data_IF_231783429234
#
_entry.id   IF_231783429234
#
_cell.length_a   1.000
_cell.length_b   1.000
_cell.length_c   1.000
_cell.angle_alpha   90.00
_cell.angle_beta   90.00
_cell.angle_gamma   90.00
#
_symmetry.space_group_name_H-M   'P 1'
#
loop_
_entity.id
_entity.type
_entity.pdbx_description
1 polymer ?
#
# COMPACT_ATOMS: atom_id res chain seq x y z
N UNK A 1 31.18 -29.08 -56.57
CA UNK A 1 30.60 -29.60 -54.97
C UNK A 1 30.02 -27.99 -53.82
N UNK A 2 28.69 -27.62 -53.90
CA UNK A 2 28.95 -26.07 -53.11
C UNK A 2 28.82 -26.54 -51.96
N UNK A 3 28.96 -25.37 -51.05
CA UNK A 3 29.42 -25.65 -49.17
C UNK A 3 27.75 -25.48 -49.05
N UNK A 4 26.88 -26.50 -48.61
CA UNK A 4 25.84 -26.47 -47.30
C UNK A 4 26.67 -25.66 -46.14
N UNK A 5 26.36 -24.35 -45.65
CA UNK A 5 26.04 -23.61 -44.67
C UNK A 5 24.55 -23.95 -44.00
N UNK A 6 24.94 -24.30 -42.45
CA UNK A 6 23.57 -24.45 -42.23
C UNK A 6 22.82 -23.13 -41.46
N UNK A 7 21.83 -22.68 -41.93
CA UNK A 7 21.20 -21.24 -42.07
C UNK A 7 20.74 -21.75 -40.63
N UNK A 8 21.44 -20.86 -39.63
CA UNK A 8 21.12 -20.32 -38.31
C UNK A 8 19.89 -20.09 -38.17
N UNK A 9 18.87 -20.53 -37.46
CA UNK A 9 17.16 -20.20 -37.01
C UNK A 9 17.55 -18.83 -35.56
N UNK A 10 17.21 -18.05 -36.81
CA UNK A 10 16.86 -16.74 -35.66
C UNK A 10 15.94 -17.56 -34.54
N UNK A 11 16.63 -17.03 -33.54
CA UNK A 11 15.49 -17.20 -32.23
C UNK A 11 14.42 -16.24 -32.57
N UNK A 12 13.21 -16.72 -32.49
CA UNK A 12 11.95 -15.61 -32.23
C UNK A 12 12.63 -14.90 -31.41
N UNK A 13 12.61 -13.55 -30.78
CA UNK A 13 12.73 -13.20 -29.59
C UNK A 13 11.42 -12.83 -29.20
N UNK A 14 10.31 -13.48 -28.64
CA UNK A 14 9.41 -13.16 -28.05
C UNK A 14 9.41 -11.98 -27.09
N UNK A 15 8.98 -10.87 -27.59
CA UNK A 15 9.01 -9.54 -27.20
C UNK A 15 8.68 -9.67 -25.30
N UNK A 16 9.84 -9.40 -25.13
CA UNK A 16 9.80 -9.55 -22.99
C UNK A 16 8.38 -8.76 -22.67
N UNK A 17 7.81 -9.55 -21.78
CA UNK A 17 6.74 -8.91 -21.02
C UNK A 17 6.81 -8.37 -19.96
N UNK A 18 7.50 -7.04 -20.52
CA UNK A 18 7.35 -6.31 -19.48
C UNK A 18 6.38 -5.93 -18.27
N UNK A 19 5.64 -6.46 -17.77
CA UNK A 19 4.13 -6.97 -17.27
C UNK A 19 4.95 -8.14 -15.98
N UNK A 20 5.58 -9.09 -16.76
CA UNK A 20 6.15 -10.49 -15.43
C UNK A 20 6.14 -9.91 -14.03
N UNK A 21 6.65 -9.15 -14.08
CA UNK A 21 7.17 -8.63 -12.40
C UNK A 21 6.60 -7.87 -12.14
N UNK A 22 5.41 -7.05 -12.01
CA UNK A 22 4.19 -6.68 -11.52
C UNK A 22 3.45 -7.67 -11.54
N UNK A 23 2.87 -8.78 -12.34
CA UNK A 23 1.87 -10.08 -11.89
C UNK A 23 2.12 -10.74 -10.87
N UNK A 24 3.71 -10.65 -10.77
CA UNK A 24 4.58 -11.76 -9.89
C UNK A 24 4.60 -10.98 -8.68
N UNK A 25 4.55 -9.68 -8.17
CA UNK A 25 4.87 -8.79 -6.88
C UNK A 25 2.92 -8.84 -6.88
N UNK A 26 2.13 -9.04 -7.47
CA UNK A 26 0.75 -8.69 -7.31
C UNK A 26 0.43 -10.36 -6.71
N UNK A 27 0.89 -11.62 -7.35
CA UNK A 27 0.91 -12.82 -7.10
C UNK A 27 1.02 -13.27 -5.22
N UNK A 28 2.26 -12.38 -5.22
CA UNK A 28 2.92 -12.73 -3.56
C UNK A 28 2.17 -11.66 -2.84
N UNK A 29 1.73 -10.46 -2.97
CA UNK A 29 0.90 -9.89 -2.22
C UNK A 29 -0.51 -10.71 -2.11
N UNK A 30 -1.26 -11.32 -3.02
CA UNK A 30 -2.38 -11.60 -2.88
C UNK A 30 -2.09 -13.06 -1.71
N UNK A 31 -1.23 -13.81 -2.35
CA UNK A 31 -0.76 -15.14 -1.66
C UNK A 31 -0.71 -14.62 -0.33
N UNK A 32 -0.07 -13.45 0.33
CA UNK A 32 0.35 -13.07 1.63
C UNK A 32 -0.99 -12.85 1.96
N UNK A 33 -2.22 -11.93 1.80
CA UNK A 33 -3.26 -11.37 2.34
C UNK A 33 -4.15 -13.01 2.75
N UNK A 34 -3.77 -13.86 1.16
CA UNK A 34 -4.87 -14.88 2.16
C UNK A 34 -4.21 -15.65 3.14
N UNK A 35 -2.85 -15.63 3.43
CA UNK A 35 -2.24 -16.00 4.79
C UNK A 35 -2.93 -15.30 5.85
N UNK A 36 -2.99 -13.76 5.81
CA UNK A 36 -3.69 -13.33 6.48
C UNK A 36 -5.11 -13.70 7.23
N UNK A 37 -5.73 -13.81 6.05
CA UNK A 37 -7.19 -13.82 6.10
C UNK A 37 -8.04 -14.66 7.64
N UNK A 38 -7.19 -15.89 7.58
CA UNK A 38 -7.90 -16.70 8.31
C UNK A 38 -7.71 -16.45 9.91
N UNK A 39 -6.35 -15.38 9.36
CA UNK A 39 -5.84 -15.21 11.42
C UNK A 39 -6.32 -13.89 11.89
N UNK A 40 -7.44 -13.05 11.09
CA UNK A 40 -8.35 -12.30 11.55
C UNK A 40 -9.75 -12.73 12.43
N UNK A 41 -9.25 -12.48 13.61
CA UNK A 41 -10.35 -13.35 14.44
C UNK A 41 -9.91 -13.06 15.91
N UNK A 42 -10.89 -12.96 16.50
CA UNK A 42 -10.67 -11.77 17.86
C UNK A 42 -9.94 -13.18 18.71
N UNK A 43 -8.89 -12.56 19.46
CA UNK A 43 -7.54 -13.24 20.55
C UNK A 43 -6.24 -13.00 19.65
N UNK A 44 -6.28 -12.93 18.25
CA UNK A 44 -5.09 -12.87 17.54
C UNK A 44 -4.42 -11.78 17.81
N UNK A 45 -2.93 -11.86 17.83
CA UNK A 45 -1.88 -10.04 18.29
C UNK A 45 -2.46 -9.81 16.73
N UNK A 46 -2.35 -8.26 16.45
CA UNK A 46 -1.91 -7.39 15.43
C UNK A 46 -0.47 -7.67 15.04
N UNK A 47 0.55 -7.56 15.56
CA UNK A 47 1.95 -8.32 15.29
C UNK A 47 2.30 -9.72 14.46
N UNK A 48 0.98 -10.57 15.09
CA UNK A 48 1.35 -11.72 14.47
C UNK A 48 0.99 -11.87 12.83
N UNK A 49 -0.51 -11.34 13.20
CA UNK A 49 -0.70 -11.16 11.43
C UNK A 49 0.56 -10.40 10.54
N UNK A 50 1.01 -9.07 10.84
CA UNK A 50 2.13 -8.21 10.30
C UNK A 50 3.31 -8.99 9.91
N UNK A 51 3.85 -10.01 10.59
CA UNK A 51 4.63 -10.73 10.95
C UNK A 51 4.68 -11.86 9.48
N UNK A 52 3.40 -12.44 9.73
CA UNK A 52 3.12 -13.85 8.91
C UNK A 52 3.28 -12.53 7.46
N UNK A 53 2.49 -11.87 7.26
CA UNK A 53 2.48 -11.42 5.65
C UNK A 53 3.81 -10.52 5.29
N UNK A 54 4.45 -9.92 6.40
CA UNK A 54 5.91 -9.57 5.84
C UNK A 54 7.15 -10.70 5.58
N UNK A 55 7.30 -11.51 6.50
CA UNK A 55 7.78 -12.89 6.02
C UNK A 55 7.51 -13.49 5.02
N UNK A 56 6.42 -13.79 4.48
CA UNK A 56 5.77 -14.48 3.38
C UNK A 56 6.21 -13.69 2.05
N UNK A 57 6.05 -12.09 1.75
CA UNK A 57 6.73 -11.34 1.20
C UNK A 57 8.23 -11.63 0.93
N UNK A 58 8.91 -11.32 1.65
CA UNK A 58 10.33 -11.54 1.84
C UNK A 58 10.39 -12.44 1.41
N UNK A 59 10.65 -13.55 1.35
CA UNK A 59 10.89 -14.81 1.44
C UNK A 59 10.53 -15.24 -0.52
N UNK A 60 9.34 -14.68 -0.99
CA UNK A 60 8.70 -15.21 -2.23
C UNK A 60 8.78 -13.79 -2.81
N UNK A 61 9.31 -12.91 -3.32
CA UNK A 61 9.60 -11.47 -3.85
C UNK A 61 10.59 -10.73 -3.72
N UNK A 62 11.14 -9.40 -3.82
CA UNK A 62 12.01 -8.90 -4.02
C UNK A 62 12.19 -8.26 -2.11
N UNK A 63 10.87 -8.29 -2.00
CA UNK A 63 10.93 -7.43 -0.24
C UNK A 63 9.87 -6.48 -0.79
N UNK A 64 9.26 -6.21 0.88
CA UNK A 64 8.07 -4.93 1.10
C UNK A 64 7.76 -3.99 0.05
N UNK A 65 7.10 -3.35 -0.13
CA UNK A 65 7.13 -2.18 -1.02
C UNK A 65 6.78 -0.93 0.22
N UNK A 66 5.95 -1.70 1.29
CA UNK A 66 5.92 -0.94 2.15
C UNK A 66 5.77 -1.68 3.60
N UNK A 67 5.84 -1.60 5.10
CA UNK A 67 5.24 -2.37 6.09
C UNK A 67 3.48 -2.84 5.92
N UNK A 68 3.12 -3.69 6.55
CA UNK A 68 2.12 -3.84 6.57
C UNK A 68 1.53 -3.70 7.64
N UNK A 69 0.02 -2.85 6.97
CA UNK A 69 -0.72 -1.82 7.85
C UNK A 69 -1.74 -3.24 8.40
N UNK A 70 -2.14 -3.43 9.22
CA UNK A 70 -3.62 -3.81 9.98
C UNK A 70 -4.37 -2.98 11.11
N UNK A 71 -5.08 -2.16 10.72
CA UNK A 71 -5.79 -1.32 11.15
C UNK A 71 -7.27 -1.67 11.71
N UNK A 72 -7.79 -0.81 13.09
CA UNK A 72 -8.51 -1.47 13.79
C UNK A 72 -9.37 -0.15 14.05
N UNK A 73 -10.87 -0.87 13.33
CA UNK A 73 -12.09 0.02 13.80
C UNK A 73 -11.73 1.38 12.80
N UNK A 74 -11.62 2.93 13.33
CA UNK A 74 -11.12 4.18 13.18
C UNK A 74 -10.39 4.66 12.58
N UNK A 75 -8.97 3.76 12.38
CA UNK A 75 -7.93 3.81 11.81
C UNK A 75 -8.35 3.80 10.40
N UNK A 76 -7.66 4.43 9.54
CA UNK A 76 -7.87 4.25 8.58
C UNK A 76 -6.23 4.04 7.47
N UNK A 77 -5.30 4.11 8.00
CA UNK A 77 -4.21 3.93 7.31
C UNK A 77 -3.03 3.99 7.98
N UNK A 78 -1.98 3.39 8.30
CA UNK A 78 -0.27 3.71 8.30
C UNK A 78 -0.32 3.17 9.53
N UNK A 79 -1.06 2.03 10.00
CA UNK A 79 -0.79 1.53 11.64
C UNK A 79 -0.34 0.51 11.13
N UNK A 80 1.21 -0.01 11.87
CA UNK A 80 1.77 -1.14 11.62
C UNK A 80 2.16 -0.95 13.22
N UNK A 81 2.54 -2.45 13.58
CA UNK A 81 2.69 -2.70 14.81
C UNK A 81 4.19 -2.18 15.61
N UNK A 82 4.32 -1.80 16.52
CA UNK A 82 5.09 -1.46 17.10
C UNK A 82 5.92 -2.63 18.00
N UNK A 83 7.18 -2.32 17.89
CA UNK A 83 7.88 -3.29 18.54
C UNK A 83 7.88 -3.64 19.99
N UNK A 84 7.31 -5.47 20.12
CA UNK A 84 6.27 -5.58 21.13
C UNK A 84 5.45 -5.52 21.32
N UNK A 85 4.61 -4.86 20.52
CA UNK A 85 3.13 -4.68 20.68
C UNK A 85 2.55 -5.95 21.29
N UNK A 86 1.62 -5.83 21.74
CA UNK A 86 0.41 -6.50 22.64
C UNK A 86 -0.68 -6.46 22.13
N UNK A 87 -1.44 -5.60 21.26
CA UNK A 87 -2.30 -5.10 20.33
C UNK A 87 -3.21 -6.45 20.27
N UNK A 88 -4.18 -6.95 20.26
CA UNK A 88 -4.96 -7.91 19.73
C UNK A 88 -6.63 -7.20 19.22
N UNK A 89 -7.00 -8.25 18.69
CA UNK A 89 -8.14 -8.31 17.79
C UNK A 89 -9.39 -8.71 18.74
N UNK A 90 -10.12 -7.76 18.93
CA UNK A 90 -11.15 -8.03 19.89
C UNK A 90 -12.47 -8.75 19.41
N UNK A 91 -13.67 -8.68 19.75
CA UNK A 91 -15.12 -9.71 19.39
C UNK A 91 -15.47 -7.99 18.93
N UNK A 92 -16.10 -8.00 17.78
CA UNK A 92 -16.86 -7.03 17.12
C UNK A 92 -16.15 -6.14 16.28
N UNK A 93 -14.38 -5.92 16.55
CA UNK A 93 -13.60 -4.86 15.51
C UNK A 93 -14.28 -5.79 13.82
N UNK A 94 -13.54 -3.98 13.41
CA UNK A 94 -13.35 -4.26 12.13
C UNK A 94 -11.82 -3.91 11.80
N UNK A 95 -11.44 -5.14 11.34
CA UNK A 95 -10.05 -4.86 10.58
C UNK A 95 -9.60 -4.83 9.14
N UNK A 96 -8.95 -3.89 8.97
CA UNK A 96 -8.39 -3.95 7.39
C UNK A 96 -6.74 -4.31 7.51
N UNK A 97 -6.71 -5.66 6.60
CA UNK A 97 -4.90 -5.66 6.31
C UNK A 97 -4.63 -5.10 4.83
N UNK A 98 -3.51 -4.76 4.85
CA UNK A 98 -2.99 -3.88 3.75
C UNK A 98 -1.61 -4.10 3.59
N UNK A 99 -1.04 -4.50 2.47
CA UNK A 99 -0.03 -4.96 2.36
C UNK A 99 0.73 -4.72 0.86
N UNK A 100 2.15 -3.85 1.01
CA UNK A 100 2.20 -4.09 -0.43
C UNK A 100 3.61 -5.39 -0.58
N UNK A 101 4.06 -5.61 -1.93
CA UNK A 101 5.10 -6.26 -2.49
C UNK A 101 5.88 -5.56 -3.54
N UNK A 102 7.30 -6.11 -4.08
CA UNK A 102 7.77 -5.55 -5.21
C UNK A 102 8.89 -6.67 -5.76
N UNK A 103 8.87 -7.04 -6.90
CA UNK A 103 9.73 -7.80 -7.84
C UNK A 103 10.69 -6.64 -8.51
N UNK A 104 11.97 -6.40 -8.11
CA UNK A 104 12.89 -5.16 -8.29
C UNK A 104 11.88 -4.17 -8.78
N UNK A 105 11.24 -3.75 -8.05
CA UNK A 105 10.56 -2.05 -8.32
C UNK A 105 9.46 -2.06 -8.93
N UNK A 106 8.96 -3.30 -9.64
CA UNK A 106 8.00 -2.85 -9.84
C UNK A 106 6.88 -3.50 -8.44
N UNK A 107 6.20 -2.49 -8.39
CA UNK A 107 4.90 -3.03 -6.88
C UNK A 107 3.53 -3.50 -7.05
N UNK A 108 3.09 -3.91 -6.30
CA UNK A 108 1.75 -4.44 -6.00
C UNK A 108 1.48 -4.00 -4.51
N UNK A 109 0.17 -3.24 -4.42
CA UNK A 109 -0.36 -2.44 -3.03
C UNK A 109 -2.04 -3.64 -3.19
N UNK A 110 -2.45 -4.04 -2.29
CA UNK A 110 -3.66 -4.25 -2.02
C UNK A 110 -4.13 -4.84 -0.50
N UNK A 111 -5.29 -4.58 -0.50
CA UNK A 111 -5.70 -4.50 0.99
C UNK A 111 -7.42 -5.00 1.18
N UNK A 112 -7.88 -5.51 2.19
CA UNK A 112 -9.04 -5.99 2.79
C UNK A 112 -9.78 -5.80 4.01
N UNK A 113 -10.79 -5.30 4.34
CA UNK A 113 -11.47 -5.45 5.63
C UNK A 113 -11.97 -6.62 5.78
N UNK A 114 -12.34 -7.30 7.22
CA UNK A 114 -13.04 -7.93 7.89
C UNK A 114 -13.85 -7.09 9.09
N UNK A 115 -15.05 -7.86 8.56
CA UNK A 115 -16.00 -7.13 10.06
C UNK A 115 -16.67 -8.63 10.97
N UNK A 116 -15.88 -8.04 12.08
CA UNK A 116 -16.36 -9.28 13.19
C UNK A 116 -17.57 -9.15 14.16
N UNK A 117 -18.01 -8.16 13.52
CA UNK A 117 -19.36 -7.60 13.68
C UNK A 117 -20.26 -7.75 12.49
N UNK A 118 -21.54 -8.56 12.24
CA UNK A 118 -22.38 -8.56 10.91
C UNK A 118 -22.78 -6.73 10.85
N UNK A 119 -23.18 -6.23 11.92
CA UNK A 119 -23.09 -4.44 11.63
C UNK A 119 -22.50 -3.90 10.81
N UNK A 120 -21.44 -4.21 10.64
CA UNK A 120 -20.59 -3.42 9.67
C UNK A 120 -20.18 -3.85 8.27
N UNK A 121 -20.76 -5.11 7.81
CA UNK A 121 -20.78 -6.14 6.35
C UNK A 121 -21.05 -5.13 5.50
N UNK A 122 -22.31 -3.87 5.43
CA UNK A 122 -22.55 -3.09 4.93
C UNK A 122 -21.86 -2.17 3.85
N UNK A 123 -21.11 -1.44 5.35
CA UNK A 123 -19.46 -0.67 5.37
C UNK A 123 -17.98 -1.45 4.44
N UNK A 124 -17.87 -2.63 4.60
CA UNK A 124 -17.19 -3.34 4.24
C UNK A 124 -17.39 -3.41 2.47
N UNK A 125 -18.75 -3.91 2.39
CA UNK A 125 -19.71 -3.82 1.11
C UNK A 125 -18.92 -2.91 0.42
N UNK A 126 -19.76 -1.75 0.85
CA UNK A 126 -19.33 -0.54 0.27
C UNK A 126 -17.97 -0.07 -0.60
N UNK A 127 -17.09 -0.08 0.54
CA UNK A 127 -15.67 0.38 -0.03
C UNK A 127 -15.03 -0.94 -1.18
N UNK A 128 -15.60 -2.48 -1.33
CA UNK A 128 -15.63 -3.53 -2.21
C UNK A 128 -15.98 -2.71 -3.31
N UNK A 129 -17.44 -2.41 -3.21
CA UNK A 129 -18.42 -2.16 -4.73
C UNK A 129 -17.30 -1.24 -5.49
N UNK A 130 -17.06 0.13 -4.65
CA UNK A 130 -16.71 1.22 -5.02
C UNK A 130 -15.06 0.88 -6.01
N UNK A 131 -14.03 -0.03 -5.06
CA UNK A 131 -12.89 -0.25 -5.66
C UNK A 131 -13.65 -0.93 -6.87
N UNK A 132 -14.40 -2.04 -7.15
CA UNK A 132 -14.77 -2.93 -8.37
C UNK A 132 -15.21 -2.11 -9.19
N UNK A 133 -16.32 -0.70 -8.90
CA UNK A 133 -16.35 -0.55 -10.00
C UNK A 133 -15.28 0.82 -10.35
N UNK A 134 -14.53 0.99 -9.57
CA UNK A 134 -13.07 2.35 -10.06
C UNK A 134 -12.24 1.45 -11.51
N UNK A 135 -12.18 0.51 -10.95
CA UNK A 135 -11.09 -0.89 -11.69
C UNK A 135 -11.84 -1.22 -12.81
N UNK A 136 -13.19 -1.13 -12.86
CA UNK A 136 -13.54 -1.21 -14.38
C UNK A 136 -14.02 0.15 -15.40
N UNK A 137 -13.51 1.34 -15.10
CA UNK A 137 -13.69 2.25 -15.29
C UNK A 137 -11.81 2.40 -16.26
N UNK A 138 -10.99 2.04 -15.11
CA UNK A 138 -9.69 1.54 -15.74
C UNK A 138 -9.47 1.35 -17.08
N UNK A 139 -8.88 2.21 -18.04
CA UNK A 139 -8.30 2.21 -19.34
C UNK A 139 -7.68 3.49 -19.83
N UNK A 140 -7.05 3.64 -20.76
CA UNK A 140 -6.57 4.84 -21.51
C UNK A 140 -7.65 5.27 -21.82
N UNK A 141 -7.37 6.82 -21.63
CA UNK A 141 -8.16 8.32 -22.03
C UNK A 141 -9.27 8.22 -20.40
N UNK A 142 -9.65 6.98 -20.27
CA UNK A 142 -10.33 7.56 -18.72
C UNK A 142 -9.99 8.74 -17.87
N UNK A 143 -11.27 9.95 -17.52
CA UNK A 143 -10.42 10.69 -16.59
C UNK A 143 -10.85 10.14 -15.42
N UNK A 144 -9.20 10.42 -14.20
CA UNK A 144 -9.14 9.60 -13.63
C UNK A 144 -10.53 11.05 -11.65
N UNK A 145 -10.83 12.01 -12.73
CA UNK A 145 -12.03 12.44 -11.71
C UNK A 145 -12.95 12.11 -11.80
N UNK A 146 -13.36 11.80 -12.93
CA UNK A 146 -14.87 10.50 -13.27
C UNK A 146 -15.08 9.69 -12.66
N UNK A 147 -13.73 8.79 -12.49
CA UNK A 147 -13.54 7.72 -11.69
C UNK A 147 -13.90 7.78 -9.97
N UNK A 148 -13.22 8.96 -9.88
CA UNK A 148 -13.34 9.31 -8.48
C UNK A 148 -14.83 9.76 -7.99
N UNK A 149 -15.85 10.60 -9.13
CA UNK A 149 -16.98 10.58 -8.43
C UNK A 149 -17.90 9.40 -9.06
N UNK A 150 -17.68 8.54 -9.33
CA UNK A 150 -18.22 7.15 -9.30
C UNK A 150 -18.14 6.62 -7.70
N UNK A 151 -16.37 6.38 -7.17
CA UNK A 151 -16.03 5.93 -5.83
C UNK A 151 -17.56 6.44 -4.69
N UNK A 152 -17.50 8.18 -5.07
CA UNK A 152 -18.31 8.61 -4.06
C UNK A 152 -19.66 8.47 -4.52
N UNK A 153 -20.45 8.37 -5.52
CA UNK A 153 -21.74 7.88 -5.51
C UNK A 153 -21.61 6.78 -4.93
N UNK A 154 -20.93 5.56 -5.36
CA UNK A 154 -21.23 4.30 -5.07
C UNK A 154 -21.22 4.23 -3.53
N UNK A 155 -20.17 4.62 -2.40
CA UNK A 155 -20.11 4.92 -1.22
C UNK A 155 -21.26 5.56 -0.47
N UNK A 156 -21.81 6.62 -1.18
CA UNK A 156 -22.61 7.48 -0.42
C UNK A 156 -24.26 6.82 -0.57
N UNK A 157 -24.06 6.27 -1.77
CA UNK A 157 -25.68 5.47 -2.55
C UNK A 157 -25.60 4.43 -1.62
N UNK A 158 -24.60 3.75 -0.50
CA UNK A 158 -24.56 2.86 0.42
C UNK A 158 -24.96 3.02 1.94
N UNK A 159 -24.52 4.63 2.08
CA UNK A 159 -25.42 5.39 3.12
C UNK A 159 -24.05 5.77 3.82
N UNK A 160 -22.65 5.72 3.64
CA UNK A 160 -21.94 6.03 3.89
C UNK A 160 -20.96 7.15 3.64
N UNK A 161 -20.05 7.69 4.35
CA UNK A 161 -19.17 8.66 3.75
C UNK A 161 -17.51 8.00 3.17
N UNK A 162 -17.12 8.94 1.65
CA UNK A 162 -16.09 8.36 1.64
C UNK A 162 -14.87 9.40 2.08
N UNK A 163 -13.69 8.89 2.36
CA UNK A 163 -12.44 9.48 3.02
C UNK A 163 -11.67 10.52 2.27
N UNK A 164 -12.25 11.52 1.92
CA UNK A 164 -12.11 12.76 1.28
C UNK A 164 -10.56 13.20 1.05
N UNK A 165 -9.01 13.03 2.14
CA UNK A 165 -8.06 12.54 1.91
C UNK A 165 -7.48 11.85 1.63
N UNK A 166 -7.83 10.54 1.25
CA UNK A 166 -6.81 9.49 0.66
C UNK A 166 -7.58 9.26 -0.73
N UNK A 167 -6.33 8.95 -1.28
CA UNK A 167 -6.90 8.20 -2.91
C UNK A 167 -6.03 7.30 -3.31
N UNK A 168 -6.71 6.53 -3.81
CA UNK A 168 -5.39 5.57 -4.72
C UNK A 168 -4.56 6.26 -5.91
N UNK A 169 -3.28 5.39 -6.28
CA UNK A 169 -2.37 6.16 -6.56
C UNK A 169 -1.88 5.57 -7.80
N UNK A 170 -0.84 5.95 -8.84
CA UNK A 170 -0.10 5.63 -9.88
C UNK A 170 1.07 4.90 -8.99
N UNK A 171 1.60 3.81 -9.72
CA UNK A 171 2.77 3.25 -9.13
C UNK A 171 3.78 3.32 -10.07
N UNK A 172 4.97 3.48 -9.71
CA UNK A 172 6.24 3.57 -10.62
C UNK A 172 7.24 2.43 -10.24
N UNK A 173 8.46 1.76 -11.03
CA UNK A 173 9.33 1.29 -10.23
C UNK A 173 9.75 2.43 -9.35
N UNK A 174 10.06 1.28 -7.83
CA UNK A 174 10.53 1.84 -6.92
C UNK A 174 9.91 3.13 -6.32
N UNK A 175 8.45 3.57 -6.61
CA UNK A 175 7.63 4.79 -6.29
C UNK A 175 6.83 4.27 -6.34
N UNK A 176 6.54 4.57 -5.20
CA UNK A 176 4.79 3.80 -4.27
C UNK A 176 4.01 4.55 -4.86
N UNK A 177 3.93 6.35 -4.21
CA UNK A 177 3.14 7.48 -4.55
C UNK A 177 3.44 8.28 -5.65
N UNK A 178 3.32 7.98 -6.88
CA UNK A 178 3.78 8.35 -8.32
C UNK A 178 3.12 9.47 -8.36
N UNK A 179 2.66 10.33 -9.81
CA UNK A 179 2.57 11.42 -9.79
C UNK A 179 0.41 11.94 -9.92
N UNK A 180 -0.19 10.49 -10.45
CA UNK A 180 -1.16 10.65 -10.61
C UNK A 180 -1.89 9.76 -9.53
N UNK A 181 -2.69 11.07 -9.61
CA UNK A 181 -3.99 10.24 -8.15
C UNK A 181 -5.31 9.67 -8.27
N UNK A 182 -5.55 8.64 -7.61
CA UNK A 182 -7.27 8.12 -7.91
C UNK A 182 -7.88 8.48 -7.19
N UNK A 183 -8.84 10.09 -6.83
CA UNK A 183 -9.79 10.49 -6.08
C UNK A 183 -10.34 9.62 -5.23
N UNK A 184 -10.92 9.63 -4.28
CA UNK A 184 -11.72 8.82 -3.70
C UNK A 184 -13.44 10.23 -4.11
N UNK A 185 -13.24 11.21 -4.05
CA UNK A 185 -14.20 11.90 -4.31
C UNK A 185 -14.06 13.25 -5.48
N UNK A 186 -15.24 13.47 -6.19
CA UNK A 186 -15.44 14.04 -7.26
C UNK A 186 -14.46 15.65 -7.30
N UNK A 187 -13.62 15.91 -8.31
CA UNK A 187 -13.19 17.22 -8.30
C UNK A 187 -12.97 17.63 -9.84
N UNK A 188 -11.77 18.42 -9.98
CA UNK A 188 -12.30 19.47 -11.67
C UNK A 188 -10.72 18.89 -12.41
N UNK A 189 -9.83 17.61 -11.65
CA UNK A 189 -8.50 17.36 -12.57
C UNK A 189 -9.04 16.71 -13.56
N UNK A 190 -8.58 16.97 -15.13
CA UNK A 190 -8.64 16.42 -16.27
C UNK A 190 -7.75 15.40 -16.52
N UNK A 191 -6.52 15.09 -15.56
CA UNK A 191 -5.73 14.05 -15.97
C UNK A 191 -6.46 12.54 -16.11
N UNK A 192 -6.15 11.88 -17.34
CA UNK A 192 -6.10 11.07 -18.13
C UNK A 192 -5.34 9.86 -17.53
N UNK A 193 -5.93 8.46 -17.35
CA UNK A 193 -5.23 7.41 -17.60
C UNK A 193 -4.36 6.81 -18.45
N UNK A 194 -3.17 6.47 -18.74
CA UNK A 194 -2.30 6.15 -20.08
C UNK A 194 -2.06 4.97 -20.11
N UNK A 195 -2.04 4.49 -21.40
CA UNK A 195 -1.35 2.68 -21.63
C UNK A 195 0.24 2.74 -20.74
N UNK A 196 0.73 1.90 -20.56
CA UNK A 196 1.98 1.44 -19.70
C UNK A 196 1.71 1.91 -18.55
N UNK A 197 0.90 2.55 -17.52
CA UNK A 197 0.83 3.06 -16.36
C UNK A 197 0.48 1.84 -15.61
N UNK A 198 0.67 1.80 -14.11
CA UNK A 198 0.22 0.78 -13.26
C UNK A 198 0.01 1.75 -11.97
N UNK A 199 -1.38 1.26 -11.17
CA UNK A 199 -1.74 1.76 -10.06
C UNK A 199 -2.53 0.97 -9.11
N UNK A 200 -2.48 1.49 -7.77
CA UNK A 200 -3.18 1.01 -6.84
C UNK A 200 -4.76 1.70 -6.39
N UNK A 201 -5.88 1.03 -6.79
CA UNK A 201 -6.85 1.45 -6.75
C UNK A 201 -7.34 0.51 -5.56
N UNK A 202 -7.74 1.57 -4.48
CA UNK A 202 -8.05 1.72 -2.96
C UNK A 202 -9.44 2.79 -2.77
N UNK A 203 -10.04 2.31 -1.91
CA UNK A 203 -11.39 3.08 -1.47
C UNK A 203 -11.68 2.96 -0.44
N UNK A 204 -11.90 3.70 0.27
CA UNK A 204 -12.33 4.02 1.89
C UNK A 204 -13.81 4.30 2.27
N UNK A 205 -14.43 3.73 3.23
CA UNK A 205 -15.96 4.14 3.23
C UNK A 205 -15.61 4.38 4.95
N UNK A 206 -16.52 5.35 5.43
CA UNK A 206 -16.68 5.93 6.47
C UNK A 206 -18.05 6.08 7.15
N UNK A 207 -18.17 5.32 8.52
CA UNK A 207 -19.06 5.77 8.99
C UNK A 207 -19.80 7.21 9.93
N UNK A 208 -18.64 7.76 9.32
CA UNK A 208 -18.07 9.15 10.08
C UNK A 208 -18.42 10.20 9.37
N UNK A 209 -18.00 11.36 9.12
CA UNK A 209 -17.69 12.77 8.68
C UNK A 209 -17.01 12.49 7.00
N UNK A 210 -16.28 11.28 6.88
CA UNK A 210 -15.11 11.12 5.90
C UNK A 210 -13.87 11.63 6.02
N UNK A 211 -13.91 12.51 7.26
CA UNK A 211 -12.44 13.02 7.56
C UNK A 211 -11.22 12.83 8.49
N UNK A 212 -10.52 12.15 8.33
CA UNK A 212 -9.22 11.72 8.74
C UNK A 212 -8.35 13.16 9.34
N UNK A 213 -7.58 12.59 10.43
CA UNK A 213 -6.55 13.50 11.32
C UNK A 213 -5.52 12.71 11.41
N UNK A 214 -4.29 13.48 11.81
CA UNK A 214 -3.03 12.51 11.97
C UNK A 214 -3.21 12.49 13.41
N UNK A 215 -2.71 11.18 13.57
CA UNK A 215 -2.16 10.63 15.07
C UNK A 215 -1.02 10.89 15.45
N UNK A 216 -0.76 11.07 16.55
CA UNK A 216 1.10 11.63 17.31
C UNK A 216 1.47 10.41 17.08
N UNK A 217 3.27 10.57 16.71
CA UNK A 217 4.06 9.67 16.30
C UNK A 217 4.05 8.30 15.33
N UNK A 218 4.49 9.05 14.20
CA UNK A 218 4.60 7.60 13.43
C UNK A 218 5.13 6.38 13.82
N UNK A 219 4.92 5.61 13.49
CA UNK A 219 5.37 4.20 13.44
C UNK A 219 6.09 3.73 11.83
N UNK A 220 5.50 4.09 10.73
CA UNK A 220 6.46 4.07 9.41
C UNK A 220 7.17 5.28 8.87
N UNK A 221 8.39 5.43 8.41
CA UNK A 221 9.38 6.25 7.82
C UNK A 221 9.69 6.09 6.72
N UNK A 222 10.00 7.37 5.80
CA UNK A 222 10.71 6.98 4.79
C UNK A 222 11.15 8.14 4.30
N UNK A 223 12.65 7.20 3.86
CA UNK A 223 14.07 8.01 3.53
C UNK A 223 13.73 9.12 2.08
N UNK A 224 13.98 10.28 2.51
CA UNK A 224 14.05 10.99 1.05
C UNK A 224 15.65 11.17 0.43
N UNK A 225 15.63 11.03 -0.40
CA UNK A 225 17.51 10.81 -1.44
C UNK A 225 17.90 11.96 -1.48
N UNK A 226 17.96 13.11 -0.25
CA UNK A 226 18.51 14.21 -0.03
C UNK A 226 20.15 14.02 0.73
N UNK A 227 20.71 14.43 0.54
CA UNK A 227 21.82 14.84 0.86
C UNK A 227 21.90 15.95 2.32
N UNK A 228 22.26 15.43 3.62
CA UNK A 228 22.14 16.29 5.29
C UNK A 228 23.50 16.07 5.46
N UNK A 229 23.78 16.82 6.19
CA UNK A 229 24.62 17.14 7.46
C UNK A 229 24.29 16.36 8.68
N UNK A 230 24.91 14.95 8.53
CA UNK A 230 24.61 14.42 10.23
C UNK A 230 25.98 14.22 11.29
N UNK A 231 25.59 14.59 12.39
CA UNK A 231 26.63 14.97 13.46
C UNK A 231 26.87 13.66 14.13
N UNK A 232 25.28 12.81 14.51
CA UNK A 232 25.04 11.54 15.45
C UNK A 232 26.20 10.12 14.81
N UNK A 233 26.95 9.51 15.60
CA UNK A 233 27.12 8.50 14.83
C UNK A 233 26.13 7.60 14.68
N UNK A 234 25.19 7.42 15.62
CA UNK A 234 23.85 6.90 15.22
C UNK A 234 22.99 7.06 13.95
N UNK A 235 22.71 8.49 14.07
CA UNK A 235 22.29 8.76 12.32
C UNK A 235 22.92 8.59 11.31
N UNK A 236 24.63 7.99 11.32
CA UNK A 236 25.14 7.43 10.17
C UNK A 236 25.11 6.21 9.96
N UNK A 237 24.60 5.04 10.81
CA UNK A 237 24.35 3.86 11.03
C UNK A 237 23.08 3.65 9.78
N UNK A 238 21.60 4.30 10.91
CA UNK A 238 20.56 4.40 10.29
C UNK A 238 20.72 4.61 9.09
N UNK A 239 21.06 5.89 8.45
CA UNK A 239 21.43 5.72 6.94
C UNK A 239 21.95 4.91 5.94
N UNK A 240 22.97 4.59 6.84
CA UNK A 240 23.49 3.15 5.73
C UNK A 240 23.02 2.30 6.09
N UNK A 241 21.57 1.78 6.91
CA UNK A 241 20.42 0.59 7.00
C UNK A 241 19.60 1.18 6.03
N UNK A 242 18.73 2.01 6.25
CA UNK A 242 17.87 2.30 5.26
C UNK A 242 17.70 2.37 3.96
N UNK A 243 19.40 3.20 3.25
CA UNK A 243 19.26 3.56 2.04
C UNK A 243 19.87 2.04 1.42
N UNK A 244 20.66 1.11 1.90
CA UNK A 244 20.52 -0.67 1.63
C UNK A 244 19.72 -1.13 1.67
N UNK A 245 18.79 -1.47 2.53
CA UNK A 245 18.12 -2.08 2.90
C UNK A 245 16.46 -1.87 2.47
N UNK A 246 16.16 -0.06 2.17
CA UNK A 246 14.01 -0.28 2.24
C UNK A 246 14.55 1.21 1.25
N UNK A 247 15.48 1.24 0.70
CA UNK A 247 15.85 2.38 -0.89
C UNK A 247 14.89 3.49 -0.35
N UNK A 248 13.90 3.54 -1.74
CA UNK A 248 12.55 5.02 -1.33
C UNK A 248 11.95 4.35 -0.80
N UNK A 249 11.68 3.45 -0.10
CA UNK A 249 10.68 2.48 0.09
C UNK A 249 10.05 3.32 2.02
N UNK A 250 8.63 3.15 2.24
CA UNK A 250 8.50 3.61 3.50
C UNK A 250 9.08 2.06 4.46
N UNK A 251 9.20 2.23 5.29
CA UNK A 251 9.83 1.34 6.89
C UNK A 251 9.19 1.22 7.70
N UNK A 252 9.04 0.13 8.33
CA UNK A 252 8.41 0.44 9.86
C UNK A 252 9.91 0.89 10.97
N UNK A 253 9.49 1.58 11.53
CA UNK A 253 10.45 2.04 12.91
C UNK A 253 10.91 0.66 13.99
N UNK A 254 9.98 -0.46 14.06
CA UNK A 254 10.39 -1.71 14.59
C UNK A 254 11.47 -2.45 13.97
N UNK A 255 11.59 -2.44 12.43
CA UNK A 255 12.73 -2.89 12.02
C UNK A 255 13.82 -2.27 12.35
N UNK A 256 14.17 -0.91 12.38
CA UNK A 256 14.95 -0.15 12.64
C UNK A 256 15.64 -0.22 14.01
N UNK A 257 14.64 -0.50 14.82
CA UNK A 257 15.01 -0.90 16.66
C UNK A 257 15.59 -2.38 16.69
N UNK A 258 15.38 -3.30 15.73
CA UNK A 258 15.90 -4.53 15.89
C UNK A 258 17.52 -4.48 15.84
N UNK A 259 17.69 -3.23 14.83
CA UNK A 259 18.90 -3.21 14.33
C UNK A 259 19.88 -2.14 15.37
N UNK A 260 18.99 -1.33 16.58
CA UNK A 260 19.60 -0.23 16.95
C UNK A 260 19.28 0.05 18.00
N UNK A 261 20.08 0.59 19.12
CA UNK A 261 19.56 1.01 20.52
C UNK A 261 18.46 2.11 20.13
N UNK A 262 17.48 2.11 21.21
CA UNK A 262 16.17 2.71 21.06
C UNK A 262 16.87 4.25 21.18
N UNK A 263 17.63 4.53 21.90
CA UNK A 263 18.53 5.81 22.02
C UNK A 263 18.78 6.96 21.14
N UNK A 264 19.57 5.53 19.87
CA UNK A 264 20.41 5.64 19.18
C UNK A 264 19.13 6.14 17.90
N UNK A 265 18.36 5.43 18.01
CA UNK A 265 17.14 5.54 16.40
C UNK A 265 16.02 6.91 17.27
N UNK A 266 15.96 7.20 18.50
CA UNK A 266 15.40 8.32 18.45
C UNK A 266 15.73 9.48 17.45
N UNK A 267 17.22 9.81 18.72
CA UNK A 267 17.90 10.45 18.36
C UNK A 267 18.43 10.73 16.82
N UNK A 268 18.61 9.85 16.06
CA UNK A 268 19.16 9.50 14.34
C UNK A 268 17.20 9.95 13.96
N UNK A 269 16.42 9.35 14.10
CA UNK A 269 15.12 10.05 13.77
C UNK A 269 14.78 11.59 13.76
N UNK A 270 15.03 12.09 15.07
CA UNK A 270 15.13 13.50 15.62
C UNK A 270 15.86 14.12 14.62
N UNK A 271 17.07 14.03 14.09
CA UNK A 271 18.20 14.70 13.41
C UNK A 271 17.78 15.13 11.73
N UNK A 272 17.28 13.30 11.09
CA UNK A 272 17.10 13.51 9.83
C UNK A 272 15.32 14.34 9.41
N UNK A 273 14.64 14.34 10.75
CA UNK A 273 13.35 14.93 10.57
C UNK A 273 13.29 16.58 10.45
N UNK A 274 14.20 16.62 11.30
CA UNK A 274 14.86 18.40 11.35
C UNK A 274 15.37 18.74 10.29
N UNK A 275 16.08 18.03 9.62
CA UNK A 275 16.98 17.94 8.48
C UNK A 275 16.14 17.98 7.08
N UNK A 276 15.00 17.62 7.21
CA UNK A 276 13.88 17.01 5.95
C UNK A 276 14.57 15.95 5.04
N UNK A 277 15.27 15.17 5.39
CA UNK A 277 15.97 13.82 4.60
C UNK A 277 14.77 12.36 5.08
N UNK A 278 14.07 12.67 6.48
CA UNK A 278 13.26 11.63 6.82
C UNK A 278 11.58 12.15 7.06
N UNK A 279 11.03 11.39 6.52
CA UNK A 279 9.35 11.68 6.47
C UNK A 279 8.66 11.04 7.67
N UNK A 280 7.87 11.15 8.51
CA UNK A 280 6.99 10.56 9.04
C UNK A 280 5.98 9.82 8.60
N UNK A 281 5.19 8.69 7.96
CA UNK A 281 4.05 8.85 8.07
C UNK A 281 2.72 8.73 8.86
N UNK A 282 2.13 9.64 9.41
CA UNK A 282 1.15 9.83 10.63
C UNK A 282 0.31 8.40 10.49
N UNK A 283 -0.27 8.13 11.26
CA UNK A 283 -1.51 6.81 11.49
C UNK A 283 -2.57 7.72 11.13
N UNK A 284 -3.53 7.86 10.80
CA UNK A 284 -4.69 8.32 9.91
C UNK A 284 -5.97 7.71 10.23
N UNK A 285 -6.60 8.98 11.15
CA UNK A 285 -7.96 8.15 11.59
C UNK A 285 -9.38 8.89 11.95
N UNK A 286 -10.46 8.61 11.34
CA UNK A 286 -11.60 8.89 11.37
C UNK A 286 -11.10 9.19 12.75
N UNK A 287 -13.14 10.03 13.56
CA UNK A 287 -13.45 10.42 14.85
C UNK A 287 -13.31 8.97 15.67
N UNK A 288 -13.00 9.19 17.05
CA UNK A 288 -13.44 7.88 18.10
C UNK A 288 -14.73 7.35 17.70
N UNK A 289 -15.27 6.06 17.59
CA UNK A 289 -16.27 5.56 18.07
C UNK A 289 -17.22 5.26 16.53
N UNK A 290 -16.42 5.92 15.53
CA UNK A 290 -16.48 5.64 14.25
C UNK A 290 -15.25 4.69 13.41
N UNK A 291 -16.16 3.97 12.58
CA UNK A 291 -15.54 2.49 11.38
C UNK A 291 -14.84 3.26 9.95
N UNK A 292 -13.61 2.44 10.15
CA UNK A 292 -13.59 2.68 8.13
C UNK A 292 -12.97 1.52 7.38
N UNK A 293 -13.40 1.09 6.83
CA UNK A 293 -13.17 -0.22 5.63
C UNK A 293 -11.95 0.59 4.76
N UNK A 294 -11.03 -0.11 4.16
CA UNK A 294 -10.95 -0.10 2.72
C UNK A 294 -10.64 -1.42 2.06
N UNK A 295 -10.53 -1.43 0.60
CA UNK A 295 -10.72 -2.64 -0.21
C UNK A 295 -9.49 -1.90 -1.35
N UNK A 296 -8.18 -2.78 -1.95
CA UNK A 296 -7.83 -2.18 -3.11
C UNK A 296 -7.03 -2.90 -3.55
N UNK A 297 -6.93 -3.07 -4.67
CA UNK A 297 -6.10 -3.88 -5.82
C UNK A 297 -5.12 -3.24 -6.65
N UNK A 298 -3.82 -3.55 -6.98
CA UNK A 298 -3.25 -3.19 -8.15
C UNK A 298 -3.94 -3.45 -9.62
N UNK A 299 -3.74 -2.50 -10.22
CA UNK A 299 -3.93 -2.63 -11.78
C UNK A 299 -2.82 -2.32 -12.90
N UNK A 300 -2.50 -3.10 -13.73
CA UNK A 300 -1.70 -2.48 -15.08
C UNK A 300 -2.49 -2.13 -15.78
N UNK A 301 -2.19 -0.91 -16.47
CA UNK A 301 -2.97 -0.38 -18.09
C UNK A 301 -2.38 -0.88 -19.24
N UNK A 302 -3.20 -1.61 -20.25
CA UNK A 302 -2.83 -1.68 -21.29
C UNK A 302 -3.36 -1.60 -22.52
N UNK A 303 -3.32 -1.85 -23.88
CA UNK A 303 -3.66 -1.48 -24.81
C UNK A 303 -5.49 -1.93 -24.48
N UNK A 304 -6.18 -2.68 -23.73
CA UNK A 304 -7.10 -3.19 -24.06
C UNK A 304 -7.86 -2.89 -22.85
N UNK A 305 -7.51 -1.92 -21.99
CA UNK A 305 -7.66 -1.55 -20.96
C UNK A 305 -7.05 -1.58 -19.33
N UNK A 306 -7.13 -2.52 -18.70
CA UNK A 306 -6.54 -3.03 -17.17
C UNK A 306 -6.85 -4.49 -17.16
N UNK A 307 -5.57 -5.01 -16.49
CA UNK A 307 -5.37 -5.92 -15.83
C UNK A 307 -5.17 -5.66 -14.27
N UNK A 308 -5.79 -6.77 -13.62
CA UNK A 308 -5.73 -6.27 -12.10
C UNK A 308 -4.88 -7.88 -12.05
N UNK A 309 -3.51 -7.23 -10.91
CA UNK A 309 -2.79 -8.45 -10.45
C UNK A 309 -2.76 -8.97 -9.67
N UNK A 310 -3.25 -8.06 -7.99
CA UNK A 310 -3.44 -8.76 -6.83
C UNK A 310 -5.34 -9.33 -6.72
#
# INVERSE_FOLDING_TARGET
MPDDKPVEKAEDDEPEDTWANWRRAGAVAREALDLARPMVKPGTKVLDIINTVENYIREHASGTSFPCNVALNNIAAHYTSPLNDETVIEEGDLVTVDCGSHVDGCIADTAFTIALNPDHEALVKASVDATNMAIQMMRPGAKLNTIGALIEDTIKSAGFEPIKQLSGHQLKEYELHAEKQVPCVSGKSEVLVEEGEAYAIETFASTGSGNISDLPRPLIYQLFPVRVPVRFRGTKQFLGIARKEYKEFPFAKRWMAEKMSPASLEMAIKELEKNGALFGHHILAEEKGEFVSQHEHTVIINERGHERTT
#
